data_IF_963970792745
#
_entry.id   IF_963970792745
#
_cell.length_a   1.000
_cell.length_b   1.000
_cell.length_c   1.000
_cell.angle_alpha   90.00
_cell.angle_beta   90.00
_cell.angle_gamma   90.00
#
_symmetry.space_group_name_H-M   'P 1'
#
loop_
_entity.id
_entity.type
_entity.pdbx_description
1 polymer ?
#
# COMPACT_ATOMS: atom_id res chain seq x y z
N UNK A 1 -9.99 -5.39 8.17
CA UNK A 1 -8.70 -5.22 8.16
C UNK A 1 -7.94 -4.84 8.99
N UNK A 2 -6.98 -6.05 9.88
CA UNK A 2 -6.35 -6.21 10.55
C UNK A 2 -4.68 -5.24 11.20
N UNK A 3 -5.15 -4.08 11.07
CA UNK A 3 -4.61 -2.96 10.81
C UNK A 3 -3.60 -2.59 11.92
N UNK A 4 -4.55 -3.18 13.16
CA UNK A 4 -3.61 -3.28 14.82
C UNK A 4 -2.55 -3.80 14.61
N UNK A 5 -2.26 -5.08 13.60
CA UNK A 5 -1.10 -5.70 13.90
C UNK A 5 -0.10 -5.42 12.95
N UNK A 6 -0.36 -4.64 11.71
CA UNK A 6 0.31 -3.93 11.16
C UNK A 6 1.59 -2.86 11.82
N UNK A 7 2.85 -2.79 11.27
CA UNK A 7 3.68 -1.71 11.74
C UNK A 7 3.33 -0.09 11.31
N UNK A 8 3.51 0.52 12.09
CA UNK A 8 2.66 2.23 12.29
C UNK A 8 2.62 2.98 10.84
N UNK A 9 3.89 2.13 10.57
CA UNK A 9 3.97 3.15 8.99
C UNK A 9 3.08 2.48 7.90
N UNK A 10 2.83 1.33 7.94
CA UNK A 10 1.98 0.50 7.49
C UNK A 10 0.19 1.14 7.08
N UNK A 11 -0.52 1.82 8.50
CA UNK A 11 -1.61 1.28 8.84
C UNK A 11 -2.19 2.50 8.11
N UNK A 12 -1.67 3.49 8.11
CA UNK A 12 -2.40 4.85 7.15
C UNK A 12 -2.49 4.28 5.44
N UNK A 13 -1.02 4.14 4.91
CA UNK A 13 -0.91 3.31 3.51
C UNK A 13 -1.89 2.87 2.99
N UNK A 14 -2.31 1.86 4.17
CA UNK A 14 -3.27 0.93 3.90
C UNK A 14 -4.45 1.18 4.02
N UNK A 15 -4.85 2.28 4.57
CA UNK A 15 -6.25 2.33 4.85
C UNK A 15 -6.58 3.48 4.01
N UNK A 16 -5.66 4.42 3.53
CA UNK A 16 -6.42 5.34 2.24
C UNK A 16 -6.01 4.78 0.93
N UNK A 17 -4.89 4.24 0.89
CA UNK A 17 -5.63 3.11 -0.69
C UNK A 17 -6.40 2.16 -0.46
N UNK A 18 -7.25 1.56 0.35
CA UNK A 18 -8.40 0.82 0.92
C UNK A 18 -9.35 1.87 0.49
N UNK A 19 -9.82 2.83 1.05
CA UNK A 19 -10.61 3.66 0.34
C UNK A 19 -11.00 4.25 -0.87
N UNK A 20 -9.60 4.47 -1.60
CA UNK A 20 -9.66 4.83 -2.65
C UNK A 20 -9.87 3.92 -3.95
N UNK A 21 -9.17 2.22 -3.71
CA UNK A 21 -9.17 1.20 -4.38
C UNK A 21 -9.98 0.16 -3.66
N UNK A 22 -10.38 -0.20 -2.28
CA UNK A 22 -11.10 -0.95 -2.15
C UNK A 22 -10.32 -1.87 -1.40
N UNK A 23 -10.87 -2.59 -0.34
CA UNK A 23 -9.51 -3.26 1.16
C UNK A 23 -8.80 -4.45 0.17
N UNK A 24 -9.63 -5.07 -0.84
CA UNK A 24 -9.29 -6.51 -1.18
C UNK A 24 -8.10 -5.85 -1.77
N UNK A 25 -7.74 -5.15 -2.97
CA UNK A 25 -6.98 -4.31 -3.77
C UNK A 25 -5.53 -3.79 -3.08
N UNK A 26 -5.94 -2.99 -2.21
CA UNK A 26 -4.88 -2.29 -0.94
C UNK A 26 -3.98 -3.87 -0.74
N UNK A 27 -4.84 -4.58 0.22
CA UNK A 27 -3.97 -5.47 0.58
C UNK A 27 -3.54 -6.55 -0.40
N UNK A 28 -3.82 -6.57 -2.01
CA UNK A 28 -2.58 -7.32 -2.66
C UNK A 28 -1.59 -6.42 -3.27
N UNK A 29 -1.91 -5.13 -2.69
CA UNK A 29 -0.61 -4.03 -3.19
C UNK A 29 0.46 -4.33 -1.49
N UNK A 30 0.07 -4.45 -0.35
CA UNK A 30 0.62 -4.62 0.57
C UNK A 30 1.28 -6.38 0.03
N UNK A 31 0.69 -7.44 -0.37
CA UNK A 31 1.29 -8.69 -0.59
C UNK A 31 2.33 -8.87 -1.12
N UNK A 32 2.56 -7.52 -2.60
CA UNK A 32 3.70 -7.41 -3.29
C UNK A 32 4.27 -6.64 -2.65
N UNK A 33 4.28 -6.18 -2.26
CA UNK A 33 5.50 -5.04 -1.67
C UNK A 33 6.39 -5.86 -0.62
N UNK A 34 5.58 -7.09 -0.01
CA UNK A 34 6.21 -8.00 0.90
C UNK A 34 6.42 -9.42 0.12
N UNK A 35 6.47 -9.33 -1.12
CA UNK A 35 6.83 -10.81 -1.96
C UNK A 35 5.63 -11.43 -1.15
N UNK A 36 4.80 -11.56 -0.66
CA UNK A 36 3.81 -12.61 -0.33
C UNK A 36 2.89 -12.63 -1.59
N UNK A 37 1.96 -14.02 -1.91
CA UNK A 37 0.92 -14.14 -2.66
C UNK A 37 -0.35 -13.37 -2.93
N UNK A 38 -0.37 -12.89 -3.54
CA UNK A 38 -1.53 -11.70 -3.65
C UNK A 38 -2.76 -12.13 -3.57
N UNK A 39 -3.58 -12.95 -2.66
CA UNK A 39 -4.77 -13.38 -2.06
C UNK A 39 -5.93 -12.41 -1.98
N UNK A 40 -5.53 -11.13 -1.29
CA UNK A 40 -6.25 -10.01 -0.43
C UNK A 40 -6.80 -10.48 0.85
N UNK A 41 -5.82 -11.55 1.37
CA UNK A 41 -6.46 -11.65 2.84
C UNK A 41 -5.08 -11.45 3.75
N UNK A 42 -5.23 -11.10 4.79
CA UNK A 42 -4.15 -10.50 5.88
C UNK A 42 -3.95 -12.10 6.71
N UNK A 43 -3.39 -12.92 5.92
CA UNK A 43 -3.14 -14.20 7.07
C UNK A 43 -1.97 -14.46 7.37
N UNK A 44 -1.70 -15.30 8.21
CA UNK A 44 -0.57 -15.52 9.05
C UNK A 44 0.99 -15.41 7.82
N UNK A 45 0.98 -15.53 6.88
CA UNK A 45 1.91 -15.58 5.70
C UNK A 45 2.00 -13.88 5.67
N UNK A 46 0.72 -13.24 5.47
CA UNK A 46 1.57 -11.72 4.93
C UNK A 46 2.01 -11.31 6.13
N UNK A 47 1.86 -11.76 7.53
CA UNK A 47 2.12 -11.06 8.57
C UNK A 47 3.20 -11.36 9.10
N UNK A 48 3.86 -12.60 8.93
CA UNK A 48 5.26 -12.92 8.55
C UNK A 48 6.27 -12.29 7.99
N UNK A 49 5.82 -11.87 6.62
CA UNK A 49 6.31 -11.56 5.70
C UNK A 49 6.56 -9.99 6.10
N UNK A 50 5.87 -9.33 6.96
CA UNK A 50 5.77 -8.01 6.77
C UNK A 50 6.61 -7.90 8.31
N UNK A 51 6.70 -9.08 9.22
CA UNK A 51 7.63 -8.52 10.14
C UNK A 51 9.00 -9.14 9.67
N UNK A 52 9.32 -9.41 8.62
CA UNK A 52 10.81 -9.86 8.29
C UNK A 52 11.80 -8.91 7.28
N UNK A 53 10.78 -7.37 7.37
CA UNK A 53 11.31 -6.66 6.42
C UNK A 53 10.87 -5.21 6.94
N UNK A 54 12.06 -4.37 6.71
CA UNK A 54 11.84 -2.52 7.06
C UNK A 54 10.61 -1.98 6.89
N UNK A 55 9.65 -1.82 7.78
CA UNK A 55 8.91 -0.99 7.68
C UNK A 55 8.32 0.07 7.03
N UNK A 56 9.53 1.11 6.62
CA UNK A 56 9.32 2.24 5.50
C UNK A 56 9.70 1.56 4.23
N UNK A 57 10.61 -0.08 4.22
CA UNK A 57 10.77 -0.01 2.87
C UNK A 57 9.38 -0.98 2.24
N UNK A 58 8.83 -1.59 3.62
CA UNK A 58 7.30 -2.15 2.85
C UNK A 58 6.50 -0.86 2.22
N UNK A 59 6.27 0.07 2.73
CA UNK A 59 5.45 1.08 2.82
C UNK A 59 5.58 2.13 1.34
N UNK A 60 6.78 2.28 0.95
CA UNK A 60 7.77 3.26 -0.08
C UNK A 60 7.18 1.91 -0.95
N UNK A 61 7.32 0.29 -0.85
CA UNK A 61 7.65 -0.92 -2.36
C UNK A 61 5.67 -0.33 -2.32
N UNK A 62 4.92 -0.57 -1.59
CA UNK A 62 3.60 -0.76 -1.60
C UNK A 62 2.85 0.78 -2.18
N UNK A 63 3.70 1.96 -1.69
CA UNK A 63 3.20 3.06 -2.83
C UNK A 63 3.65 3.09 -4.15
N UNK A 64 4.49 2.60 -4.56
CA UNK A 64 4.79 2.11 -5.82
C UNK A 64 3.43 1.62 -6.74
N UNK A 65 3.91 0.53 -5.81
CA UNK A 65 3.04 -0.99 -6.24
C UNK A 65 1.37 -0.89 -6.58
N UNK A 66 0.89 0.52 -5.75
CA UNK A 66 -0.38 1.04 -5.92
C UNK A 66 -0.03 2.06 -7.55
N UNK A 67 1.00 3.14 -7.51
CA UNK A 67 1.29 3.86 -8.46
C UNK A 67 0.98 3.56 -9.70
N UNK A 68 2.16 2.22 -9.83
CA UNK A 68 2.32 1.78 -11.33
C UNK A 68 0.68 0.92 -11.20
N UNK A 69 -0.25 0.71 -10.50
CA UNK A 69 -1.47 0.03 -10.84
C UNK A 69 -2.47 1.10 -11.39
N UNK A 70 -2.28 2.56 -10.92
CA UNK A 70 -3.18 3.43 -11.21
C UNK A 70 -2.59 4.26 -12.55
N UNK A 71 -1.06 4.08 -12.81
CA UNK A 71 -1.22 4.55 -14.26
C UNK A 71 -1.75 3.65 -15.42
N UNK A 72 -2.32 2.36 -14.93
CA UNK A 72 -2.95 1.56 -16.19
C UNK A 72 -4.22 1.82 -16.17
N UNK A 73 -4.80 2.71 -15.54
CA UNK A 73 -6.11 2.85 -15.25
C UNK A 73 -6.70 3.73 -16.42
N UNK A 74 -7.91 3.73 -17.08
CA UNK A 74 -8.32 4.29 -18.05
C UNK A 74 -8.75 5.85 -17.90
N UNK A 75 -9.18 6.33 -16.76
CA UNK A 75 -8.97 7.45 -16.50
C UNK A 75 -7.99 8.26 -16.02
N UNK A 76 -7.02 7.58 -16.07
CA UNK A 76 -5.10 8.28 -15.67
C UNK A 76 -5.22 9.39 -15.90
N UNK A 77 -5.45 10.02 -17.48
CA UNK A 77 -5.34 11.21 -17.65
C UNK A 77 -6.23 12.22 -17.33
N UNK A 78 -7.32 11.88 -16.66
CA UNK A 78 -8.26 12.58 -16.11
C UNK A 78 -7.85 12.85 -14.86
N UNK A 79 -7.45 11.84 -13.82
CA UNK A 79 -7.53 11.86 -12.34
C UNK A 79 -5.95 11.64 -11.94
N UNK A 80 -5.19 11.40 -13.11
CA UNK A 80 -3.70 10.59 -12.53
C UNK A 80 -2.76 11.32 -11.73
N UNK A 81 -3.14 13.23 -12.04
CA UNK A 81 -1.97 14.17 -11.16
C UNK A 81 -2.58 14.14 -10.04
N UNK A 82 -3.96 14.50 -9.49
CA UNK A 82 -4.15 14.37 -8.03
C UNK A 82 -4.12 12.68 -7.37
N UNK A 83 -4.35 11.51 -7.53
CA UNK A 83 -3.94 10.19 -7.16
C UNK A 83 -2.15 10.54 -7.41
N UNK A 84 -1.87 10.66 -8.24
CA UNK A 84 0.09 10.66 -8.36
C UNK A 84 0.35 11.41 -6.81
N UNK A 85 0.18 12.97 -7.07
CA UNK A 85 -0.23 13.64 -5.59
C UNK A 85 0.04 13.23 -4.28
N UNK A 86 -1.25 12.60 -4.42
CA UNK A 86 -1.90 12.05 -2.93
C UNK A 86 -0.64 10.87 -2.61
N UNK A 87 -0.32 9.89 -3.25
CA UNK A 87 0.88 9.11 -3.06
C UNK A 87 1.91 9.65 -2.66
N UNK A 88 2.24 10.91 -3.37
CA UNK A 88 3.54 11.42 -2.75
C UNK A 88 3.61 11.88 -1.56
N UNK A 89 2.91 12.97 -0.77
CA UNK A 89 1.95 13.01 -0.21
C UNK A 89 2.20 12.14 1.14
N UNK A 90 1.67 11.11 0.77
CA UNK A 90 1.77 9.80 1.51
C UNK A 90 3.59 9.61 1.58
N UNK A 91 4.39 9.01 0.78
CA UNK A 91 5.30 9.07 0.99
C UNK A 91 6.16 9.88 1.77
N UNK A 92 5.96 11.02 1.27
CA UNK A 92 6.90 11.96 2.14
C UNK A 92 6.74 12.10 3.58
N UNK A 93 5.49 11.95 4.22
CA UNK A 93 4.82 11.57 5.42
C UNK A 93 5.64 10.34 5.92
N UNK A 94 5.81 9.79 5.35
CA UNK A 94 6.66 8.16 5.84
C UNK A 94 8.56 9.21 6.41
N UNK A 95 8.76 9.89 6.53
CA UNK A 95 10.34 10.02 7.10
C UNK A 95 9.63 11.33 8.26
N UNK A 96 8.08 11.23 8.64
CA UNK A 96 7.92 12.35 9.64
C UNK A 96 7.40 11.69 11.08
N UNK A 97 7.97 10.06 10.99
CA UNK A 97 7.62 8.63 12.22
C UNK A 97 9.08 8.40 12.10
#
# INVERSE_FOLDING_TARGET
VKADKLPLELRFVLFDAAVNAGVAQSIKWLQRAVRAQADGVIGPKTLAAVSNLNPHQIASNFLGQRLKHMTGLRHWDQFGRGWASRISDNLTSLSSF
#
